data_IF_601223195569
#
_entry.id   IF_601223195569
#
_cell.length_a   1.000
_cell.length_b   1.000
_cell.length_c   1.000
_cell.angle_alpha   90.00
_cell.angle_beta   90.00
_cell.angle_gamma   90.00
#
_symmetry.space_group_name_H-M   'P 1'
#
loop_
_entity.id
_entity.type
_entity.pdbx_description
1 polymer ?
#
# COMPACT_ATOMS: atom_id res chain seq x y z
N UNK A 1 -9.87 -1.82 -5.21
CA UNK A 1 -8.06 -1.98 -4.99
C UNK A 1 -8.10 -3.48 -5.09
N UNK A 2 -6.48 -3.62 -6.01
CA UNK A 2 -6.12 -4.88 -6.07
C UNK A 2 -4.30 -4.70 -5.90
N UNK A 3 -3.62 -5.98 -5.65
CA UNK A 3 -2.44 -5.79 -5.27
C UNK A 3 -1.42 -5.84 -6.89
N UNK A 4 -2.58 -5.68 -8.02
CA UNK A 4 -1.83 -5.35 -9.02
C UNK A 4 -2.48 -3.44 -9.02
N UNK A 5 -1.75 -2.81 -8.25
CA UNK A 5 -1.78 -1.25 -8.26
C UNK A 5 -2.08 -1.12 -9.67
N UNK A 6 -1.09 -1.48 -10.59
CA UNK A 6 -0.79 -0.54 -12.11
C UNK A 6 -2.65 -0.92 -12.78
N UNK A 7 -3.41 -1.43 -12.16
CA UNK A 7 -4.51 -1.59 -12.96
C UNK A 7 -5.42 -1.42 -11.85
N UNK A 8 -5.02 -1.43 -10.38
CA UNK A 8 -6.62 -1.02 -9.68
C UNK A 8 -7.15 -0.08 -9.75
N UNK A 9 -8.75 -0.15 -9.67
CA UNK A 9 -9.56 1.37 -9.97
C UNK A 9 -10.12 1.79 -8.40
N UNK A 10 -10.02 2.52 -7.84
CA UNK A 10 -10.48 3.26 -7.16
C UNK A 10 -11.89 2.59 -6.76
N UNK A 11 -12.06 1.94 -5.57
CA UNK A 11 -13.92 1.94 -4.96
C UNK A 11 -14.10 3.15 -3.93
N UNK A 12 -13.41 3.47 -3.32
CA UNK A 12 -13.15 4.75 -2.72
C UNK A 12 -12.45 5.17 -2.19
N UNK A 13 -12.52 6.42 -1.61
CA UNK A 13 -11.25 7.32 -0.42
C UNK A 13 -11.56 7.43 0.95
N UNK A 14 -10.79 7.30 1.58
CA UNK A 14 -10.61 8.01 3.04
C UNK A 14 -9.92 9.10 3.80
N UNK A 15 -10.33 9.88 4.91
CA UNK A 15 -9.23 10.91 4.88
C UNK A 15 -9.38 10.95 6.49
N UNK A 16 -8.41 11.17 6.75
CA UNK A 16 -8.26 11.96 8.57
C UNK A 16 -7.84 13.29 8.71
N UNK A 17 -8.14 14.21 9.40
CA UNK A 17 -7.42 15.63 9.28
C UNK A 17 -7.19 15.36 10.89
N UNK A 18 -7.81 14.95 11.51
CA UNK A 18 -7.60 15.24 13.13
C UNK A 18 -7.92 13.41 13.50
N UNK A 19 -7.31 13.10 15.03
CA UNK A 19 -7.31 11.90 15.46
C UNK A 19 -8.46 11.49 16.06
N UNK A 20 -9.14 10.53 15.54
CA UNK A 20 -10.45 10.00 16.05
C UNK A 20 -11.51 10.77 15.51
N UNK A 21 -11.27 11.36 14.02
CA UNK A 21 -12.33 11.64 13.27
C UNK A 21 -11.34 11.54 11.59
N UNK A 22 -12.53 10.25 11.05
CA UNK A 22 -11.81 10.26 9.73
C UNK A 22 -13.49 9.67 8.73
N UNK A 23 -13.18 9.95 7.64
CA UNK A 23 -14.51 9.88 6.44
C UNK A 23 -13.99 8.87 5.39
N UNK A 24 -15.12 8.28 4.91
CA UNK A 24 -15.02 7.39 3.65
C UNK A 24 -15.78 7.73 3.12
N UNK A 25 -15.77 8.21 1.26
CA UNK A 25 -16.44 8.30 -0.17
C UNK A 25 -16.41 7.32 -0.31
N UNK A 26 -17.61 6.49 -0.17
CA UNK A 26 -17.83 5.66 -1.70
C UNK A 26 -18.16 5.63 -2.25
N UNK A 27 -17.26 4.97 -3.85
CA UNK A 27 -17.24 5.60 -5.06
C UNK A 27 -18.01 4.44 -6.56
N UNK A 28 -17.63 3.23 -5.95
CA UNK A 28 -17.37 2.31 -6.64
C UNK A 28 -17.45 0.39 -6.19
N UNK A 29 -18.21 1.05 -5.75
CA UNK A 29 -19.50 -0.28 -4.58
C UNK A 29 -20.06 -1.33 -5.37
N UNK A 30 -20.48 -2.32 -5.79
CA UNK A 30 -21.29 -2.92 -6.86
C UNK A 30 -21.80 -4.34 -6.51
N UNK A 31 -21.93 -4.47 -4.97
CA UNK A 31 -22.35 -5.62 -4.51
C UNK A 31 -24.07 -5.45 -4.56
N UNK A 32 -25.07 -6.82 -4.75
CA UNK A 32 -26.10 -6.36 -4.80
C UNK A 32 -26.76 -5.29 -3.77
N UNK A 33 -27.66 -4.51 -3.88
CA UNK A 33 -28.30 -3.78 -3.23
C UNK A 33 -27.07 -2.07 -2.56
N UNK A 34 -26.30 -2.76 -3.08
CA UNK A 34 -25.21 -0.97 -2.93
C UNK A 34 -25.84 -0.02 -3.11
N UNK A 35 -26.36 0.67 -1.98
CA UNK A 35 -26.49 2.54 -2.20
C UNK A 35 -26.25 3.22 -3.61
N UNK A 36 -27.04 4.13 -3.65
CA UNK A 36 -26.42 4.87 -4.58
C UNK A 36 -25.12 6.20 -4.10
N UNK A 37 -24.21 5.89 -5.01
CA UNK A 37 -22.73 6.41 -4.49
C UNK A 37 -22.49 8.01 -5.48
N UNK A 38 -21.54 8.40 -5.16
CA UNK A 38 -21.33 10.18 -6.28
C UNK A 38 -20.43 9.60 -6.99
N UNK A 39 -20.91 10.47 -8.09
CA UNK A 39 -20.05 10.25 -9.69
C UNK A 39 -18.90 10.05 -9.10
N UNK A 40 -17.94 8.97 -9.34
CA UNK A 40 -16.34 8.87 -9.16
C UNK A 40 -15.71 9.75 -9.36
N UNK A 41 -15.82 10.50 -11.01
CA UNK A 41 -15.29 11.42 -12.00
C UNK A 41 -15.37 12.71 -11.29
N UNK A 42 -16.66 13.06 -11.23
CA UNK A 42 -16.74 14.17 -10.27
C UNK A 42 -16.53 14.63 -9.27
N UNK A 43 -16.11 13.20 -8.33
CA UNK A 43 -15.63 13.47 -6.91
C UNK A 43 -14.22 13.85 -6.94
N UNK A 44 -13.44 13.21 -8.02
CA UNK A 44 -12.06 13.02 -8.44
C UNK A 44 -11.57 14.19 -8.68
N UNK A 45 -12.63 15.02 -9.99
CA UNK A 45 -12.30 16.41 -10.62
C UNK A 45 -12.06 17.56 -9.50
N UNK A 46 -13.15 17.27 -8.26
CA UNK A 46 -12.90 18.51 -6.78
C UNK A 46 -11.88 17.60 -5.99
N UNK A 47 -11.44 16.88 -5.72
CA UNK A 47 -10.25 16.74 -5.24
C UNK A 47 -8.91 16.77 -6.02
N UNK A 48 -8.86 16.86 -6.88
CA UNK A 48 -7.52 16.62 -7.85
C UNK A 48 -6.97 18.23 -7.64
N UNK A 49 -7.45 19.59 -7.18
CA UNK A 49 -6.81 20.58 -6.70
C UNK A 49 -6.23 20.29 -5.80
N UNK A 50 -6.70 19.82 -4.68
CA UNK A 50 -6.42 19.39 -3.22
C UNK A 50 -5.01 18.20 -3.58
N UNK A 51 -5.27 17.30 -4.15
CA UNK A 51 -4.38 16.11 -4.29
C UNK A 51 -3.23 16.53 -5.33
N UNK A 52 -3.03 17.17 -6.00
CA UNK A 52 -2.12 18.46 -6.80
C UNK A 52 -0.84 19.41 -6.29
N UNK A 53 -1.93 19.34 -5.12
CA UNK A 53 -1.02 20.80 -4.39
C UNK A 53 0.11 20.80 -3.88
N UNK A 54 1.31 20.66 -4.18
CA UNK A 54 2.39 20.05 -3.57
C UNK A 54 2.65 21.15 -2.17
N UNK A 55 2.25 22.27 -1.95
CA UNK A 55 2.27 23.22 -1.06
C UNK A 55 1.29 22.44 0.08
N UNK A 56 -0.02 21.56 0.02
CA UNK A 56 -0.51 20.98 0.96
C UNK A 56 0.36 19.45 1.13
N UNK A 57 0.68 19.73 2.58
CA UNK A 57 1.33 18.15 2.99
C UNK A 57 0.41 17.25 2.92
N UNK A 58 0.55 15.80 1.98
CA UNK A 58 -0.07 14.46 2.18
C UNK A 58 0.58 13.91 3.27
N UNK A 59 0.08 13.17 4.19
CA UNK A 59 0.45 11.47 5.10
C UNK A 59 -0.20 10.49 4.62
N UNK A 60 0.18 9.25 4.76
CA UNK A 60 -0.48 8.26 4.52
C UNK A 60 0.27 6.78 5.26
N UNK A 61 -0.12 6.00 5.29
CA UNK A 61 0.93 4.57 4.79
C UNK A 61 0.76 4.15 3.78
N UNK A 62 2.68 3.94 2.73
CA UNK A 62 2.71 3.25 1.86
C UNK A 62 2.25 4.38 0.77
N UNK A 63 2.23 5.50 0.56
CA UNK A 63 1.99 6.61 -0.21
C UNK A 63 1.96 6.24 -1.63
N UNK A 64 3.10 5.50 -1.84
CA UNK A 64 3.34 5.23 -3.47
C UNK A 64 2.34 4.31 -4.00
N UNK A 65 1.36 3.11 -3.06
CA UNK A 65 0.45 2.83 -3.65
C UNK A 65 -0.75 3.38 -4.14
N UNK A 66 -0.76 3.87 -2.90
CA UNK A 66 -2.11 5.65 -3.37
C UNK A 66 -1.82 6.29 -4.62
N UNK A 67 -0.73 6.91 -5.10
CA UNK A 67 0.28 7.88 -6.34
C UNK A 67 -0.32 6.58 -7.44
N UNK A 68 0.22 5.37 -7.33
CA UNK A 68 -0.32 4.67 -8.38
C UNK A 68 -1.79 4.59 -8.79
N UNK A 69 -2.64 4.13 -7.72
CA UNK A 69 -3.82 4.14 -7.68
C UNK A 69 -4.60 5.44 -8.33
N UNK A 70 -3.97 6.21 -7.86
CA UNK A 70 -4.54 7.99 -8.29
C UNK A 70 -4.15 8.18 -9.67
N UNK A 71 -3.03 7.40 -9.90
CA UNK A 71 -2.36 8.02 -11.27
C UNK A 71 -3.11 7.71 -12.54
N UNK A 72 -4.07 5.83 -12.37
CA UNK A 72 -4.65 5.25 -13.32
C UNK A 72 -6.34 5.86 -13.30
N UNK A 73 -6.27 6.90 -12.31
CA UNK A 73 -7.75 8.03 -12.89
C UNK A 73 -6.97 9.56 -13.29
N UNK A 74 -5.71 9.44 -13.48
CA UNK A 74 -5.10 11.01 -14.52
C UNK A 74 -5.00 12.03 -13.21
N UNK A 75 -4.63 11.15 -11.39
CA UNK A 75 -4.27 12.19 -10.61
C UNK A 75 -2.91 12.34 -9.86
N UNK A 76 -2.32 13.40 -10.31
CA UNK A 76 -0.79 13.49 -9.86
C UNK A 76 -0.68 13.50 -8.38
N UNK A 77 -0.48 12.58 -7.25
CA UNK A 77 -0.37 13.03 -6.31
C UNK A 77 0.89 13.48 -5.69
N UNK A 78 0.79 15.33 -5.41
CA UNK A 78 1.40 15.82 -5.23
C UNK A 78 2.11 16.27 -3.22
N UNK A 79 2.76 17.04 -3.59
CA UNK A 79 3.21 16.68 -1.85
C UNK A 79 2.94 15.64 -0.99
N UNK A 80 2.98 14.73 -1.36
CA UNK A 80 3.53 13.31 -0.22
C UNK A 80 4.89 13.59 0.34
N UNK A 81 4.55 14.20 2.28
CA UNK A 81 5.51 14.42 2.73
C UNK A 81 5.94 13.78 4.13
N UNK A 82 4.69 13.13 4.03
CA UNK A 82 4.80 11.84 5.36
C UNK A 82 4.58 10.81 5.30
N UNK A 83 5.07 9.55 4.94
CA UNK A 83 4.56 8.11 5.13
C UNK A 83 4.77 7.33 6.50
N UNK A 84 3.89 7.27 7.45
CA UNK A 84 4.10 5.96 8.35
C UNK A 84 5.09 5.03 8.44
N UNK A 85 4.58 3.94 7.52
CA UNK A 85 5.49 2.72 6.88
C UNK A 85 7.07 2.98 6.66
N UNK A 86 7.64 4.32 5.92
CA UNK A 86 8.87 4.85 5.63
C UNK A 86 9.46 5.64 7.27
N UNK A 87 8.74 5.98 7.97
CA UNK A 87 9.29 6.35 9.27
C UNK A 87 9.13 5.30 10.20
N UNK A 88 8.21 4.10 10.68
CA UNK A 88 8.52 3.00 11.31
C UNK A 88 9.81 2.62 10.59
N UNK A 89 10.10 2.51 9.58
CA UNK A 89 10.93 1.52 8.55
C UNK A 89 12.72 2.23 8.75
N UNK A 90 12.67 3.58 8.95
CA UNK A 90 13.75 4.55 9.47
C UNK A 90 14.23 4.00 11.27
N UNK A 91 12.92 4.80 11.83
CA UNK A 91 13.53 4.88 12.89
C UNK A 91 13.47 3.30 13.71
N UNK A 92 13.32 1.84 12.96
CA UNK A 92 13.87 0.23 13.13
C UNK A 92 13.41 -0.56 12.31
N UNK A 93 14.08 -0.97 11.09
CA UNK A 93 13.85 -1.10 10.00
C UNK A 93 14.06 -2.74 10.55
N UNK A 94 14.07 -3.20 11.49
CA UNK A 94 14.20 -4.95 12.10
C UNK A 94 12.86 -4.85 13.28
N UNK A 95 12.35 -3.97 13.65
CA UNK A 95 11.35 -4.10 14.14
C UNK A 95 9.81 -4.84 14.41
N UNK A 96 9.57 -4.43 12.99
CA UNK A 96 8.17 -5.20 12.70
C UNK A 96 8.60 -5.39 11.07
N UNK A 97 7.33 -6.02 10.35
CA UNK A 97 7.53 -5.72 8.97
C UNK A 97 6.67 -5.00 8.27
N UNK A 98 6.71 -3.62 8.93
CA UNK A 98 5.98 -2.45 8.83
C UNK A 98 4.29 -2.05 8.07
N UNK A 99 3.80 -2.99 7.88
CA UNK A 99 2.63 -3.11 7.45
C UNK A 99 1.95 -2.22 8.68
N UNK A 100 0.42 -1.63 8.26
CA UNK A 100 0.00 -0.63 9.25
C UNK A 100 -0.89 -1.28 10.11
N UNK A 101 -1.07 -2.88 10.11
CA UNK A 101 -1.08 -3.65 11.49
C UNK A 101 -0.30 -3.35 12.62
N UNK A 102 0.81 -4.09 12.25
CA UNK A 102 2.15 -4.26 12.83
C UNK A 102 2.41 -3.20 13.44
N UNK A 103 2.76 -1.94 12.97
CA UNK A 103 3.40 -0.67 12.97
C UNK A 103 2.48 -0.28 14.35
N UNK A 104 1.04 -0.35 14.08
CA UNK A 104 -0.29 -0.12 14.98
C UNK A 104 -0.20 -0.83 16.20
N UNK A 105 0.14 -1.94 16.18
CA UNK A 105 -0.05 -2.77 17.16
C UNK A 105 1.01 -2.39 18.07
N UNK A 106 2.43 -2.29 17.26
CA UNK A 106 3.69 -1.75 18.08
C UNK A 106 3.76 -0.78 18.76
N UNK A 107 3.21 0.44 18.27
CA UNK A 107 3.75 1.82 18.46
C UNK A 107 2.33 2.52 19.25
N UNK A 108 1.00 2.30 19.21
CA UNK A 108 0.15 2.71 19.26
C UNK A 108 -0.80 1.53 20.40
N UNK A 109 -0.35 0.13 20.67
CA UNK A 109 -0.66 -0.57 21.11
C UNK A 109 -2.47 -0.85 21.00
N UNK A 110 -2.84 -0.94 18.92
CA UNK A 110 -4.58 -1.05 18.88
C UNK A 110 -4.17 -2.09 18.16
N UNK A 111 -5.01 -3.12 18.45
CA UNK A 111 -5.54 -4.05 17.06
C UNK A 111 -6.19 -3.03 15.93
N UNK A 112 -5.82 -3.24 14.82
CA UNK A 112 -6.74 -2.86 13.85
C UNK A 112 -7.67 -3.71 12.78
N UNK A 113 -8.83 -3.22 12.36
CA UNK A 113 -9.82 -4.28 11.70
C UNK A 113 -8.97 -5.02 10.32
N UNK A 114 -8.84 -6.02 10.37
CA UNK A 114 -7.41 -6.45 9.03
C UNK A 114 -8.50 -6.51 7.84
N UNK A 115 -7.82 -6.27 6.81
CA UNK A 115 -8.18 -6.57 5.49
C UNK A 115 -9.31 -7.98 5.37
N UNK A 116 -8.74 -9.32 5.72
CA UNK A 116 -9.21 -10.57 5.46
C UNK A 116 -10.51 -10.39 6.57
N UNK A 117 -10.91 -9.30 7.47
CA UNK A 117 -12.00 -9.75 8.13
C UNK A 117 -13.30 -8.98 7.63
N UNK A 118 -12.72 -8.23 6.73
CA UNK A 118 -13.69 -7.23 5.50
C UNK A 118 -13.73 -8.12 4.36
N UNK A 119 -12.68 -8.25 3.98
CA UNK A 119 -12.69 -9.16 2.54
C UNK A 119 -12.59 -10.79 2.21
N UNK A 120 -12.83 -11.59 3.33
CA UNK A 120 -12.43 -12.86 3.93
C UNK A 120 -11.07 -13.10 3.24
N UNK A 121 -10.83 -14.41 3.14
CA UNK A 121 -9.37 -15.36 2.59
C UNK A 121 -9.48 -16.16 1.83
N UNK A 122 -8.80 -16.39 0.94
CA UNK A 122 -8.20 -17.46 0.05
C UNK A 122 -9.10 -17.23 -1.04
N UNK A 123 -9.14 -18.19 -1.70
CA UNK A 123 -10.43 -18.49 -3.02
C UNK A 123 -11.56 -17.72 -2.74
N UNK A 124 -12.28 -17.44 -1.50
CA UNK A 124 -13.73 -16.82 -1.63
C UNK A 124 -13.04 -15.63 -0.99
N UNK A 125 -12.01 -15.20 -1.41
CA UNK A 125 -12.06 -13.51 -0.54
C UNK A 125 -12.62 -12.51 -1.99
N UNK A 126 -13.23 -11.38 -1.47
CA UNK A 126 -13.96 -10.70 -2.22
C UNK A 126 -13.17 -9.34 -2.64
N UNK A 127 -13.68 -9.22 -4.01
CA UNK A 127 -13.05 -7.97 -3.90
C UNK A 127 -13.41 -6.47 -3.14
N UNK A 128 -12.89 -5.62 -3.15
CA UNK A 128 -13.14 -4.51 -2.25
C UNK A 128 -14.58 -4.21 -2.57
N UNK A 129 -14.68 -3.77 -4.18
CA UNK A 129 -16.35 -3.36 -4.44
C UNK A 129 -17.42 -4.20 -4.02
N UNK A 130 -17.15 -5.34 -3.61
CA UNK A 130 -18.42 -6.22 -3.34
C UNK A 130 -18.34 -6.01 -1.97
N UNK A 131 -18.00 -5.33 -0.69
CA UNK A 131 -17.81 -5.36 0.76
C UNK A 131 -18.71 -4.37 0.73
N UNK A 132 -19.96 -4.71 2.10
CA UNK A 132 -20.87 -3.40 1.90
C UNK A 132 -20.02 -1.91 2.41
N UNK A 133 -20.90 -1.26 2.10
CA UNK A 133 -20.16 0.21 2.34
C UNK A 133 -20.18 0.53 3.37
N UNK A 134 -20.74 0.36 4.85
CA UNK A 134 -20.99 0.81 5.84
C UNK A 134 -19.49 -0.14 6.47
N UNK A 135 -18.78 -1.79 6.22
CA UNK A 135 -17.62 -2.16 6.78
C UNK A 135 -16.73 -1.62 6.22
N UNK A 136 -17.09 -1.48 4.39
CA UNK A 136 -15.78 -0.66 3.85
C UNK A 136 -15.36 0.68 4.63
N UNK A 137 -16.73 1.36 4.96
CA UNK A 137 -16.25 2.58 5.43
C UNK A 137 -15.61 2.52 6.85
N UNK A 138 -15.95 1.75 7.93
CA UNK A 138 -15.30 1.26 9.00
C UNK A 138 -14.24 0.90 8.70
N UNK A 139 -13.57 0.03 8.01
CA UNK A 139 -12.12 -0.16 7.56
C UNK A 139 -10.82 1.02 7.08
N UNK A 140 -11.80 1.13 5.88
CA UNK A 140 -10.88 2.56 5.45
C UNK A 140 -11.30 3.72 6.38
N UNK A 141 -11.48 4.24 7.07
CA UNK A 141 -11.57 5.30 8.08
C UNK A 141 -10.56 5.10 9.44
N UNK A 142 -10.94 4.04 9.89
CA UNK A 142 -9.70 3.07 10.76
C UNK A 142 -8.44 3.65 10.18
N UNK A 143 -7.86 2.95 8.66
CA UNK A 143 -6.91 2.93 8.18
C UNK A 143 -6.25 4.50 7.84
N UNK A 144 -6.76 5.44 7.81
CA UNK A 144 -6.48 6.84 7.76
C UNK A 144 -6.35 7.10 9.22
N UNK A 145 -7.46 7.21 10.09
CA UNK A 145 -7.08 7.69 11.45
C UNK A 145 -5.60 7.32 12.05
N UNK A 146 -5.33 5.64 12.11
CA UNK A 146 -4.15 4.97 12.27
C UNK A 146 -2.97 5.82 11.65
N UNK A 147 -2.70 5.45 10.47
CA UNK A 147 -2.17 6.32 9.84
C UNK A 147 -1.58 7.61 9.98
N UNK A 148 -2.38 8.41 10.58
CA UNK A 148 -1.91 9.94 11.15
C UNK A 148 -1.61 10.04 12.75
N UNK A 149 -2.14 8.81 13.05
CA UNK A 149 -1.92 8.97 15.00
C UNK A 149 -0.47 8.30 14.48
N UNK A 150 0.13 7.36 13.79
CA UNK A 150 1.25 6.64 13.49
C UNK A 150 2.08 7.65 13.35
N UNK A 151 2.40 8.72 12.37
CA UNK A 151 2.72 9.76 12.26
C UNK A 151 3.15 10.85 13.17
N UNK A 152 1.91 10.51 14.26
CA UNK A 152 2.30 11.63 15.11
C UNK A 152 3.08 11.09 16.71
N UNK A 153 2.79 9.67 16.39
CA UNK A 153 3.72 9.28 17.63
C UNK A 153 5.27 9.04 16.82
N UNK A 154 5.59 8.97 15.61
CA UNK A 154 6.90 8.11 14.95
C UNK A 154 7.73 9.58 14.68
N UNK A 155 6.59 10.65 14.20
CA UNK A 155 7.69 11.89 13.47
C UNK A 155 8.57 12.25 14.72
N UNK A 156 8.44 12.74 16.12
CA UNK A 156 8.59 13.54 17.22
C UNK A 156 9.98 12.61 17.51
N UNK A 157 10.15 10.99 17.38
CA UNK A 157 10.73 10.43 17.74
C UNK A 157 11.90 10.18 16.40
N UNK A 158 11.85 10.32 15.65
CA UNK A 158 12.88 10.96 14.13
C UNK A 158 13.60 12.06 14.04
N UNK A 159 12.42 12.86 14.65
CA UNK A 159 12.79 14.31 14.75
C UNK A 159 14.46 14.39 16.27
N UNK A 160 13.98 13.65 16.87
CA UNK A 160 14.67 13.22 18.06
C UNK A 160 16.03 13.12 18.01
N UNK A 161 16.26 12.04 16.84
CA UNK A 161 17.53 11.57 16.48
C UNK A 161 17.48 12.37 15.03
N UNK A 162 18.31 13.67 15.04
CA UNK A 162 18.22 14.66 13.55
C UNK A 162 19.43 13.61 12.22
N UNK A 163 20.14 12.90 12.26
CA UNK A 163 20.58 11.80 11.06
C UNK A 163 19.30 11.37 10.57
N UNK A 164 18.37 10.20 11.97
CA UNK A 164 17.40 9.52 11.23
C UNK A 164 16.11 10.27 10.43
N UNK A 165 16.06 11.58 11.08
CA UNK A 165 15.17 12.71 10.14
C UNK A 165 15.80 13.26 9.28
N UNK A 166 17.21 13.34 8.84
CA UNK A 166 17.80 13.87 7.23
C UNK A 166 17.57 12.65 6.61
N UNK A 167 17.85 11.52 6.92
CA UNK A 167 17.83 10.34 5.65
C UNK A 167 16.58 9.80 5.40
N UNK A 168 15.32 10.43 6.44
CA UNK A 168 13.98 10.03 6.34
C UNK A 168 13.56 11.61 5.11
N UNK A 169 13.89 12.37 5.23
CA UNK A 169 13.56 13.54 4.19
C UNK A 169 14.95 14.17 3.09
N UNK A 170 15.58 13.68 3.30
CA UNK A 170 17.12 13.67 2.27
C UNK A 170 16.88 12.48 1.58
N UNK A 171 16.69 11.43 1.37
CA UNK A 171 16.55 9.85 0.80
C UNK A 171 15.23 9.14 0.96
N UNK A 172 15.01 8.85 1.72
CA UNK A 172 13.65 7.68 1.76
C UNK A 172 12.41 8.83 1.13
N UNK A 173 12.48 9.65 1.56
CA UNK A 173 11.05 10.17 1.12
C UNK A 173 11.12 10.73 -0.06
N UNK A 174 12.03 11.45 -0.67
CA UNK A 174 12.41 11.67 -1.84
C UNK A 174 12.45 10.65 -2.74
N UNK A 175 12.75 9.67 -2.64
CA UNK A 175 12.95 8.06 -3.51
C UNK A 175 11.52 7.69 -3.92
N UNK A 176 10.30 7.78 -2.71
CA UNK A 176 9.02 7.93 -3.25
C UNK A 176 9.02 8.02 -4.99
N UNK A 177 8.88 9.07 -5.44
CA UNK A 177 8.33 9.72 -6.86
C UNK A 177 9.78 8.89 -7.65
N UNK A 178 10.65 8.72 -6.86
CA UNK A 178 11.97 8.41 -8.30
C UNK A 178 11.44 6.86 -8.37
N UNK A 179 10.98 5.82 -7.40
CA UNK A 179 9.98 4.64 -7.36
C UNK A 179 8.89 4.56 -8.30
N UNK A 180 8.05 5.15 -7.97
CA UNK A 180 6.60 5.56 -9.10
C UNK A 180 7.23 5.72 -10.27
N UNK A 181 8.24 6.74 -10.64
CA UNK A 181 8.29 6.74 -11.86
C UNK A 181 8.95 5.17 -13.01
N UNK A 182 9.93 4.83 -11.97
CA UNK A 182 10.23 3.88 -12.91
C UNK A 182 9.44 2.27 -12.33
N UNK A 183 8.33 2.36 -11.91
CA UNK A 183 7.60 1.61 -12.01
C UNK A 183 6.18 1.56 -13.25
N UNK A 184 6.32 3.06 -13.32
CA UNK A 184 4.96 3.17 -14.92
C UNK A 184 6.53 3.29 -15.81
N UNK A 185 7.26 3.59 -15.75
CA UNK A 185 8.17 3.26 -17.08
C UNK A 185 8.09 1.67 -17.35
N UNK A 186 8.54 1.46 -16.20
CA UNK A 186 8.75 -0.81 -16.30
C UNK A 186 9.80 -1.08 -16.77
N UNK A 187 10.11 -2.20 -17.03
CA UNK A 187 11.65 -2.82 -17.63
C UNK A 187 11.25 -3.94 -18.97
N UNK A 188 12.21 -3.84 -19.51
CA UNK A 188 12.43 -4.81 -21.10
C UNK A 188 12.55 -5.86 -20.49
N UNK A 189 11.88 -6.87 -20.27
CA UNK A 189 12.37 -8.32 -20.12
C UNK A 189 12.56 -9.34 -21.39
N UNK A 190 13.82 -9.70 -21.10
CA UNK A 190 13.82 -10.53 -22.43
C UNK A 190 12.83 -12.14 -22.25
N UNK A 191 11.59 -12.25 -22.41
CA UNK A 191 10.99 -13.45 -22.22
C UNK A 191 11.62 -14.55 -22.96
N UNK A 192 12.97 -14.94 -23.81
CA UNK A 192 13.33 -16.02 -24.36
C UNK A 192 14.53 -16.41 -23.64
N UNK A 193 14.88 -15.36 -23.23
CA UNK A 193 16.08 -15.68 -22.36
C UNK A 193 15.21 -16.40 -20.77
N UNK A 194 14.92 -15.86 -20.47
CA UNK A 194 13.90 -16.21 -19.14
C UNK A 194 13.22 -17.64 -19.59
N UNK A 195 13.11 -18.09 -20.59
CA UNK A 195 12.49 -19.45 -20.87
C UNK A 195 13.54 -20.48 -20.71
N UNK A 196 14.85 -19.96 -21.91
CA UNK A 196 15.86 -21.04 -22.25
C UNK A 196 16.25 -20.85 -19.99
N UNK A 197 16.47 -20.30 -19.53
CA UNK A 197 17.07 -20.92 -18.24
C UNK A 197 16.35 -21.30 -17.40
N UNK A 198 14.80 -20.96 -17.45
CA UNK A 198 13.82 -21.64 -16.85
C UNK A 198 13.98 -23.41 -17.35
N UNK A 199 14.28 -23.51 -18.64
CA UNK A 199 14.31 -24.97 -19.02
C UNK A 199 15.75 -25.92 -18.70
N UNK A 200 16.96 -24.41 -18.29
CA UNK A 200 18.18 -24.94 -17.92
C UNK A 200 17.78 -25.52 -16.51
N UNK A 201 17.76 -24.71 -15.58
CA UNK A 201 17.22 -24.95 -14.03
C UNK A 201 16.48 -26.37 -14.02
N UNK A 202 15.24 -26.18 -14.74
CA UNK A 202 14.68 -27.29 -14.45
C UNK A 202 14.98 -28.57 -14.56
N UNK A 203 16.09 -28.61 -15.79
CA UNK A 203 17.11 -29.83 -16.44
C UNK A 203 18.07 -30.28 -14.85
N UNK A 204 18.82 -29.25 -14.16
CA UNK A 204 19.74 -29.16 -13.76
C UNK A 204 19.07 -29.65 -12.00
N UNK A 205 17.98 -29.16 -11.55
CA UNK A 205 16.64 -29.60 -10.53
C UNK A 205 16.81 -31.38 -10.46
N UNK A 206 15.96 -31.57 -11.59
CA UNK A 206 15.94 -33.21 -11.90
C UNK A 206 17.12 -34.00 -11.84
N UNK A 207 18.51 -33.58 -12.42
CA UNK A 207 20.07 -34.64 -12.40
C UNK A 207 20.12 -34.32 -10.78
N UNK A 208 19.76 -33.32 -9.89
CA UNK A 208 20.06 -32.49 -8.60
C UNK A 208 19.54 -33.61 -7.56
N UNK A 209 18.54 -33.80 -8.11
CA UNK A 209 17.01 -34.51 -7.00
C UNK A 209 17.75 -36.25 -7.45
N UNK A 210 17.72 -36.51 -8.46
CA UNK A 210 18.64 -38.11 -9.10
C UNK A 210 19.59 -38.38 -8.07
N UNK A 211 20.93 -36.98 -8.17
CA UNK A 211 21.75 -37.64 -7.47
C UNK A 211 21.68 -37.70 -6.23
N UNK A 212 20.89 -36.62 -5.25
CA UNK A 212 20.96 -36.63 -3.69
C UNK A 212 20.01 -37.72 -3.63
N UNK A 213 18.65 -38.63 -3.87
CA UNK A 213 18.92 -39.44 -4.07
C UNK A 213 19.19 -40.70 -3.78
N UNK A 214 20.26 -41.28 -5.15
CA UNK A 214 21.39 -41.95 -5.25
C UNK A 214 22.05 -41.59 -3.95
N UNK A 215 22.40 -40.18 -3.62
CA UNK A 215 23.51 -40.57 -2.64
C UNK A 215 22.70 -40.94 -1.29
N UNK A 216 21.60 -40.98 -0.95
CA UNK A 216 20.51 -40.99 0.43
C UNK A 216 20.21 -42.34 0.38
N UNK A 217 20.33 -42.82 -0.33
CA UNK A 217 19.88 -44.71 -0.89
C UNK A 217 18.21 -44.63 -0.62
N UNK A 218 17.58 -43.48 -1.42
CA UNK A 218 16.08 -43.44 -0.80
C UNK A 218 15.59 -42.20 -2.13
N UNK A 219 14.18 -42.56 -2.52
CA UNK A 219 13.71 -42.15 -3.19
C UNK A 219 13.47 -40.58 -2.93
#
# INVERSE_FOLDING_TARGET
TSLDYMQAEMVGVSFAVESGTAAYVPLAHTYPGAPDQLNRVEVLRRLQPLLEDERRGKLGHHLKYDANVMSNHGIELRGMRFDSMLESYVLNSTATRHDLDSVARLYLGVETIHYEDVAGKGAKQLNFSDVPVETAAEYSAEDSDVALRLHRTLWPRLEAVPALARLYQEIEQPLVPVLLDMEHCGVLVDAQMLKLQSHELARSLVELENRSHAAASQP
#
